data_IF_657453394887
#
_entry.id   IF_657453394887
#
_cell.length_a   1.000
_cell.length_b   1.000
_cell.length_c   1.000
_cell.angle_alpha   90.00
_cell.angle_beta   90.00
_cell.angle_gamma   90.00
#
_symmetry.space_group_name_H-M   'P 1'
#
loop_
_entity.id
_entity.type
_entity.pdbx_description
1 polymer ?
#
# COMPACT_ATOMS: atom_id res chain seq x y z
N UNK A 1 4.10 40.45 3.10
CA UNK A 1 5.39 40.44 4.25
C UNK A 1 4.86 39.15 4.96
N UNK A 2 5.25 38.02 5.41
CA UNK A 2 5.11 37.83 6.40
C UNK A 2 6.75 37.04 6.18
N UNK A 3 7.20 37.55 7.20
CA UNK A 3 9.00 37.28 7.98
C UNK A 3 9.02 35.91 7.90
N UNK A 4 9.95 34.56 7.02
CA UNK A 4 10.56 33.54 7.40
C UNK A 4 11.78 34.86 8.43
N UNK A 5 12.15 34.41 9.33
CA UNK A 5 13.30 34.49 9.84
C UNK A 5 14.32 33.92 9.31
N UNK A 6 15.60 34.43 8.95
CA UNK A 6 16.07 34.29 8.60
C UNK A 6 17.00 33.07 8.99
N UNK A 7 17.59 31.76 8.74
CA UNK A 7 18.81 31.49 8.45
C UNK A 7 19.64 31.49 7.45
N UNK A 8 20.66 32.08 7.61
CA UNK A 8 21.63 31.94 7.03
C UNK A 8 22.61 31.08 6.91
N UNK A 9 22.44 30.15 5.27
CA UNK A 9 23.31 29.37 5.14
C UNK A 9 24.46 29.81 3.80
N UNK A 10 25.46 30.67 3.94
CA UNK A 10 26.15 30.46 2.78
C UNK A 10 26.96 29.27 2.22
N UNK A 11 26.92 29.23 0.89
CA UNK A 11 27.47 28.18 -0.09
C UNK A 11 27.21 26.73 0.42
N UNK A 12 26.27 26.11 -0.18
CA UNK A 12 26.19 24.75 -1.46
C UNK A 12 25.29 24.64 -2.14
N UNK A 13 25.78 24.35 -3.69
CA UNK A 13 25.22 24.23 -4.57
C UNK A 13 23.53 23.43 -4.15
N UNK A 14 22.44 23.81 -4.21
CA UNK A 14 21.53 22.98 -3.88
C UNK A 14 21.69 21.69 -5.20
N UNK A 15 21.83 20.67 -4.54
CA UNK A 15 21.53 19.43 -5.39
C UNK A 15 20.55 18.87 -5.29
N UNK A 16 19.35 19.15 -6.77
CA UNK A 16 18.46 18.64 -6.78
C UNK A 16 17.95 17.26 -7.47
N UNK A 17 18.49 16.34 -6.21
CA UNK A 17 17.67 14.96 -6.52
C UNK A 17 16.64 14.72 -6.45
N UNK A 18 16.41 15.38 -7.90
CA UNK A 18 14.53 15.39 -8.59
C UNK A 18 14.02 13.68 -8.38
N UNK A 19 13.64 13.80 -7.02
CA UNK A 19 12.70 12.24 -7.42
C UNK A 19 11.69 12.91 -7.59
N UNK A 20 11.34 12.05 -9.12
CA UNK A 20 10.40 12.35 -10.17
C UNK A 20 9.06 11.14 -9.68
N UNK A 21 9.76 10.44 -8.89
CA UNK A 21 8.95 9.11 -8.55
C UNK A 21 8.56 8.18 -7.32
N UNK A 22 7.47 8.87 -6.15
CA UNK A 22 7.39 8.31 -5.19
C UNK A 22 6.68 8.39 -3.97
N UNK A 23 6.58 10.06 -4.05
CA UNK A 23 4.91 9.89 -3.03
C UNK A 23 3.65 10.03 -4.11
N UNK A 24 2.13 9.82 -3.41
CA UNK A 24 1.18 10.14 -3.89
C UNK A 24 1.59 10.50 -5.35
N UNK A 25 0.79 10.74 -6.58
CA UNK A 25 1.25 11.29 -8.36
C UNK A 25 1.16 12.80 -8.10
N UNK A 26 1.35 13.50 -6.86
CA UNK A 26 1.03 14.62 -6.25
C UNK A 26 2.19 14.85 -5.25
N UNK A 27 3.23 14.22 -4.81
CA UNK A 27 4.32 14.70 -3.81
C UNK A 27 5.69 14.58 -4.40
N UNK A 28 6.74 15.53 -3.96
CA UNK A 28 7.94 14.97 -3.72
C UNK A 28 8.62 15.56 -2.58
N UNK A 29 10.10 14.47 -2.60
CA UNK A 29 10.91 15.00 -1.76
C UNK A 29 11.88 15.55 -1.97
N UNK A 30 12.42 16.91 -0.91
CA UNK A 30 13.71 17.67 -1.11
C UNK A 30 14.97 17.54 -0.15
N UNK A 31 15.92 17.14 -0.64
CA UNK A 31 16.77 17.32 0.47
C UNK A 31 17.35 18.64 0.58
N UNK A 32 17.54 19.28 1.54
CA UNK A 32 18.25 20.30 1.90
C UNK A 32 19.47 20.14 3.69
N UNK A 33 20.65 19.54 3.08
CA UNK A 33 21.28 19.51 4.05
C UNK A 33 20.60 18.04 4.91
N UNK A 34 20.64 17.79 5.96
CA UNK A 34 20.00 16.23 6.65
C UNK A 34 18.89 16.43 6.61
N UNK A 35 18.26 17.67 6.14
CA UNK A 35 16.92 17.55 6.27
C UNK A 35 16.23 16.65 5.22
N UNK A 36 14.99 16.23 4.90
CA UNK A 36 14.34 15.95 3.92
C UNK A 36 12.82 16.36 4.00
N UNK A 37 12.56 17.61 2.90
CA UNK A 37 11.03 18.29 2.68
C UNK A 37 10.29 17.88 2.09
N UNK A 38 8.57 17.85 2.60
CA UNK A 38 7.63 16.72 1.93
C UNK A 38 7.14 18.37 1.05
N UNK A 39 6.97 18.47 -0.16
CA UNK A 39 6.50 19.44 -1.16
C UNK A 39 5.25 19.04 -1.88
N UNK A 40 3.96 19.12 -2.23
CA UNK A 40 3.16 18.53 -3.35
C UNK A 40 3.91 19.32 -4.40
N UNK A 41 3.06 18.52 -5.36
CA UNK A 41 3.08 19.02 -6.67
C UNK A 41 2.94 20.02 -7.41
N UNK A 42 1.96 20.95 -7.06
CA UNK A 42 1.64 22.40 -7.22
C UNK A 42 2.45 23.39 -6.65
N UNK A 43 3.63 22.57 -5.73
CA UNK A 43 4.96 23.51 -5.17
C UNK A 43 4.66 24.19 -4.10
N UNK A 44 3.23 23.93 -3.28
CA UNK A 44 2.79 23.73 -2.28
C UNK A 44 3.44 23.29 -0.94
N UNK A 45 3.94 23.53 -0.14
CA UNK A 45 4.18 22.73 1.12
C UNK A 45 3.36 21.76 1.43
N UNK A 46 3.72 20.39 1.63
CA UNK A 46 2.76 19.78 1.80
C UNK A 46 3.19 19.30 3.77
N UNK A 47 4.57 19.17 3.87
CA UNK A 47 4.74 19.17 4.89
C UNK A 47 6.23 19.08 4.81
N UNK A 48 6.85 18.61 6.24
CA UNK A 48 8.32 18.53 6.63
C UNK A 48 8.44 17.33 7.15
N UNK A 49 9.68 16.20 7.03
CA UNK A 49 10.22 15.67 8.03
C UNK A 49 11.69 15.50 8.09
N UNK A 50 11.91 15.34 9.32
CA UNK A 50 13.47 15.42 9.38
C UNK A 50 13.44 13.67 10.13
N UNK A 51 14.44 13.06 9.59
CA UNK A 51 14.81 11.76 10.31
C UNK A 51 16.11 11.12 10.68
N UNK A 52 16.58 10.34 11.75
CA UNK A 52 18.15 10.02 11.81
C UNK A 52 17.60 8.37 12.23
N UNK A 53 18.82 7.42 12.17
CA UNK A 53 18.79 6.17 11.45
C UNK A 53 19.93 5.75 13.00
N UNK A 54 19.66 4.93 13.63
CA UNK A 54 20.94 4.39 14.74
C UNK A 54 20.28 2.91 15.29
N UNK A 55 21.53 2.33 15.85
CA UNK A 55 21.15 1.31 16.13
C UNK A 55 19.41 -0.04 15.97
N UNK A 56 19.73 0.30 14.35
CA UNK A 56 18.48 -0.93 13.99
C UNK A 56 16.82 0.22 14.19
N UNK A 57 16.98 1.48 14.63
CA UNK A 57 15.91 2.19 14.90
C UNK A 57 16.04 3.53 13.65
N UNK A 58 14.86 3.50 13.09
CA UNK A 58 14.46 4.83 12.78
C UNK A 58 13.62 5.93 13.71
N UNK A 59 14.31 6.75 13.60
CA UNK A 59 13.51 8.34 14.37
C UNK A 59 13.39 8.88 13.66
N UNK A 60 11.94 9.94 13.75
CA UNK A 60 11.58 11.03 12.84
C UNK A 60 11.08 11.99 13.78
N UNK A 61 10.65 12.95 13.41
CA UNK A 61 9.26 14.12 13.52
C UNK A 61 9.12 14.45 11.79
N UNK A 62 7.50 14.56 11.92
CA UNK A 62 6.71 15.10 10.97
C UNK A 62 5.76 15.91 10.73
N UNK A 63 5.65 16.96 9.92
CA UNK A 63 4.80 18.35 9.93
C UNK A 63 4.16 18.34 9.01
N UNK A 64 2.60 18.50 9.22
CA UNK A 64 1.82 18.52 7.63
C UNK A 64 1.15 19.69 7.82
N UNK A 65 1.41 20.18 6.47
CA UNK A 65 0.62 21.51 5.86
C UNK A 65 -1.06 21.69 6.61
N UNK A 66 -1.45 22.95 6.73
CA UNK A 66 -3.09 23.31 7.33
C UNK A 66 -3.69 22.72 5.80
N UNK A 67 -4.87 21.99 6.28
CA UNK A 67 -5.50 21.43 5.02
C UNK A 67 -4.53 20.20 3.77
N UNK A 68 -3.95 19.52 4.37
CA UNK A 68 -4.02 18.08 3.94
C UNK A 68 -4.56 17.35 4.75
N UNK A 69 -5.13 16.67 2.90
CA UNK A 69 -6.40 15.71 3.40
C UNK A 69 -5.76 14.23 3.48
N UNK A 70 -4.33 14.41 2.52
CA UNK A 70 -4.12 12.78 2.94
C UNK A 70 -3.09 12.36 3.68
N UNK A 71 -2.95 13.01 5.18
CA UNK A 71 -1.59 13.02 5.75
C UNK A 71 -2.05 11.25 6.31
N UNK A 72 -2.67 10.47 6.50
CA UNK A 72 -2.42 8.90 6.74
C UNK A 72 -1.67 8.20 5.91
N UNK A 73 -2.11 8.57 4.31
CA UNK A 73 -1.36 8.09 3.20
C UNK A 73 0.15 8.43 2.81
N UNK A 74 0.16 9.85 3.65
CA UNK A 74 1.61 10.55 3.42
C UNK A 74 2.80 9.72 4.49
N UNK A 75 1.93 9.72 5.89
CA UNK A 75 2.72 9.39 6.72
C UNK A 75 3.37 7.91 6.47
N UNK A 76 2.50 6.29 5.29
CA UNK A 76 2.41 5.53 5.21
C UNK A 76 3.49 5.37 4.04
N UNK A 77 3.54 6.60 3.15
CA UNK A 77 4.80 6.21 2.09
C UNK A 77 6.17 6.87 2.96
N UNK A 78 6.24 7.55 4.01
CA UNK A 78 7.18 8.30 4.92
C UNK A 78 8.00 6.96 5.32
N UNK A 79 6.87 6.26 6.09
CA UNK A 79 7.59 4.76 7.20
C UNK A 79 7.98 4.06 5.75
N UNK A 80 7.06 3.85 4.89
CA UNK A 80 7.83 2.40 3.48
C UNK A 80 9.00 3.10 3.14
N UNK A 81 9.18 3.97 2.85
CA UNK A 81 10.41 4.85 2.87
C UNK A 81 11.41 4.83 3.44
N UNK A 82 11.35 4.86 5.05
CA UNK A 82 12.36 4.52 5.88
C UNK A 82 12.75 2.79 5.89
N UNK A 83 11.41 2.27 5.84
CA UNK A 83 11.56 0.58 5.83
C UNK A 83 12.73 0.53 4.43
N UNK A 84 12.27 0.92 3.20
CA UNK A 84 13.48 0.20 2.26
C UNK A 84 14.67 0.97 2.37
N UNK A 85 14.86 2.07 2.81
CA UNK A 85 16.64 2.58 2.81
C UNK A 85 17.38 2.15 4.13
N UNK A 86 16.42 1.63 5.20
CA UNK A 86 17.49 1.40 6.47
C UNK A 86 16.78 0.06 7.41
N UNK A 87 15.83 -0.51 6.60
CA UNK A 87 15.61 -1.91 7.09
C UNK A 87 15.27 -1.90 8.68
N UNK A 88 14.97 -0.48 9.71
CA UNK A 88 14.91 -0.73 10.71
C UNK A 88 14.06 -1.57 11.41
N UNK A 89 13.92 -2.00 12.49
CA UNK A 89 13.10 -2.75 13.35
C UNK A 89 11.63 -2.15 13.87
N UNK A 90 12.29 -1.25 14.25
CA UNK A 90 11.40 0.12 14.72
C UNK A 90 11.43 1.43 14.29
N UNK A 91 10.05 1.69 13.49
CA UNK A 91 10.36 3.22 13.64
C UNK A 91 9.19 4.38 14.69
N UNK A 92 9.86 5.37 15.13
CA UNK A 92 9.81 6.24 16.43
C UNK A 92 9.34 7.19 15.61
N UNK A 93 7.96 8.00 16.72
CA UNK A 93 7.97 9.66 16.44
C UNK A 93 8.31 10.07 17.85
N UNK A 94 9.69 10.52 18.22
CA UNK A 94 10.30 11.01 19.05
C UNK A 94 9.33 12.44 19.41
N UNK A 95 9.40 13.14 18.41
CA UNK A 95 8.25 14.78 18.94
C UNK A 95 7.04 14.52 18.34
N UNK A 96 5.96 13.47 19.15
CA UNK A 96 4.63 13.23 18.18
C UNK A 96 3.00 14.52 18.55
N UNK A 97 3.12 15.33 17.25
CA UNK A 97 2.06 16.08 17.43
C UNK A 97 1.15 15.54 17.95
N UNK A 98 -0.21 16.02 18.89
CA UNK A 98 -1.16 15.57 19.38
C UNK A 98 -2.10 15.39 18.94
N UNK A 99 -2.53 16.28 17.59
CA UNK A 99 -3.74 16.37 16.59
C UNK A 99 -3.37 15.66 15.71
N UNK A 100 -2.72 14.86 15.73
CA UNK A 100 -1.82 13.53 14.24
C UNK A 100 -2.06 12.26 15.15
N UNK A 101 -2.67 12.57 16.32
CA UNK A 101 -2.67 11.14 17.19
C UNK A 101 -3.86 9.89 16.04
N UNK A 102 -4.68 10.49 15.49
CA UNK A 102 -5.72 9.76 15.01
C UNK A 102 -4.93 8.96 13.24
N UNK A 103 -3.80 9.77 12.51
CA UNK A 103 -3.00 9.31 11.76
C UNK A 103 -1.75 8.60 12.14
N UNK A 104 -1.07 8.59 13.50
CA UNK A 104 -0.27 7.64 13.76
C UNK A 104 -1.43 6.50 14.11
N UNK A 105 -2.44 6.28 14.77
CA UNK A 105 -2.76 5.13 14.66
C UNK A 105 -2.98 4.36 13.69
N UNK A 106 -3.50 5.04 12.46
CA UNK A 106 -4.19 4.87 11.42
C UNK A 106 -3.30 4.25 10.68
N UNK A 107 -1.68 4.72 11.07
CA UNK A 107 -0.39 3.72 10.77
C UNK A 107 0.58 2.74 11.35
N UNK A 108 -0.61 2.64 12.32
CA UNK A 108 0.01 0.71 13.43
C UNK A 108 0.94 1.71 14.49
N UNK A 109 1.16 3.13 14.85
CA UNK A 109 2.23 3.45 15.74
C UNK A 109 1.57 3.13 17.42
N UNK A 110 2.17 2.70 18.00
CA UNK A 110 1.21 2.38 19.41
C UNK A 110 2.00 3.36 20.48
N UNK A 111 1.61 4.16 21.12
CA UNK A 111 1.78 5.34 21.98
C UNK A 111 2.78 4.32 23.12
N UNK A 112 3.90 4.93 23.13
CA UNK A 112 5.04 4.42 24.28
C UNK A 112 5.84 5.45 25.33
N UNK A 113 5.33 5.71 26.41
CA UNK A 113 5.48 7.23 26.83
C UNK A 113 4.98 8.18 26.33
N UNK A 114 6.13 9.10 26.26
CA UNK A 114 5.84 10.44 25.24
C UNK A 114 6.46 10.14 23.67
N UNK A 115 6.61 8.83 23.16
CA UNK A 115 6.51 8.67 22.07
C UNK A 115 5.44 7.66 21.50
N UNK A 116 5.55 7.74 20.30
CA UNK A 116 5.12 6.56 19.10
C UNK A 116 5.93 5.94 18.25
N UNK A 117 5.58 4.75 18.42
CA UNK A 117 6.13 3.49 17.88
C UNK A 117 5.61 2.51 16.74
N UNK A 118 6.11 2.46 16.00
CA UNK A 118 5.95 1.19 15.10
C UNK A 118 6.96 -0.09 14.77
N UNK A 119 6.42 -1.21 15.36
CA UNK A 119 7.78 -2.37 14.98
C UNK A 119 7.37 -2.86 13.80
N UNK A 120 8.25 -2.89 13.11
CA UNK A 120 8.06 -3.41 11.12
C UNK A 120 8.32 -5.01 11.97
N UNK A 121 7.34 -5.59 10.60
CA UNK A 121 7.15 -7.13 10.82
C UNK A 121 8.47 -7.82 10.26
N UNK A 122 8.22 -8.96 11.02
CA UNK A 122 9.38 -9.72 10.35
C UNK A 122 9.35 -10.03 8.86
N UNK A 123 8.76 -10.61 8.65
CA UNK A 123 8.25 -10.73 7.32
C UNK A 123 8.64 -9.37 6.11
N UNK A 124 8.45 -8.55 6.78
CA UNK A 124 9.23 -7.60 5.47
C UNK A 124 10.61 -7.40 5.91
N UNK A 125 11.39 -7.75 6.62
CA UNK A 125 12.99 -7.77 6.82
C UNK A 125 13.11 -8.91 5.67
N UNK A 126 12.81 -9.63 5.75
CA UNK A 126 13.63 -11.11 5.22
C UNK A 126 13.07 -11.21 3.37
N UNK A 127 12.05 -10.08 3.10
CA UNK A 127 11.78 -10.36 1.84
C UNK A 127 12.74 -9.16 1.21
N UNK A 128 13.21 -9.16 -0.25
CA UNK A 128 13.49 -8.29 -1.22
C UNK A 128 12.79 -7.26 -1.70
N UNK A 129 13.11 -5.95 -1.37
CA UNK A 129 12.29 -4.65 -1.74
C UNK A 129 11.49 -4.81 -3.08
N UNK A 130 11.83 -5.62 -4.08
CA UNK A 130 11.11 -5.48 -5.29
C UNK A 130 9.98 -6.18 -5.36
N UNK A 131 9.73 -6.87 -3.82
CA UNK A 131 8.33 -7.23 -3.72
C UNK A 131 7.36 -6.30 -3.55
N UNK A 132 7.85 -5.23 -2.99
CA UNK A 132 7.08 -3.50 -2.51
C UNK A 132 7.09 -2.77 -3.69
N UNK A 133 6.37 -1.76 -4.27
CA UNK A 133 6.00 -0.58 -4.73
C UNK A 133 6.70 0.37 -3.53
N UNK A 134 6.65 1.56 -4.14
CA UNK A 134 6.93 2.77 -2.98
C UNK A 134 6.22 3.18 -2.15
N UNK A 135 4.83 3.19 -2.13
CA UNK A 135 3.86 3.15 -1.48
C UNK A 135 3.71 2.08 -0.41
N UNK A 136 4.40 0.87 -0.48
CA UNK A 136 4.78 -0.53 -0.09
C UNK A 136 3.85 -1.39 -0.16
N UNK A 137 2.62 -1.21 -1.50
CA UNK A 137 2.16 -2.32 -2.22
C UNK A 137 2.82 -3.72 -2.53
N UNK A 138 1.91 -4.64 -2.64
CA UNK A 138 3.09 -5.86 -2.83
C UNK A 138 2.52 -6.54 -4.35
N UNK A 139 3.58 -6.32 -5.47
CA UNK A 139 3.75 -5.95 -6.62
C UNK A 139 4.26 -7.52 -6.82
N UNK A 140 4.70 -8.10 -6.42
CA UNK A 140 5.26 -9.42 -6.81
C UNK A 140 5.60 -10.62 -5.90
N UNK A 141 4.60 -11.49 -6.17
CA UNK A 141 4.32 -12.60 -5.49
C UNK A 141 5.36 -13.36 -5.39
N UNK A 142 5.75 -13.86 -6.75
CA UNK A 142 6.75 -14.56 -7.33
C UNK A 142 8.27 -14.60 -6.40
N UNK A 143 8.37 -13.94 -5.65
CA UNK A 143 9.94 -13.67 -4.79
C UNK A 143 9.44 -13.73 -3.38
N UNK A 144 8.34 -14.39 -3.03
CA UNK A 144 7.78 -14.61 -1.71
C UNK A 144 7.71 -16.15 -1.36
N UNK A 145 8.56 -17.04 -1.80
CA UNK A 145 9.00 -18.14 -1.49
C UNK A 145 8.90 -18.32 0.18
N UNK A 146 9.57 -17.71 0.83
CA UNK A 146 9.96 -17.49 1.94
C UNK A 146 9.04 -17.43 3.07
N UNK A 147 7.88 -17.09 2.43
CA UNK A 147 6.97 -17.11 3.17
C UNK A 147 5.75 -18.06 3.16
N UNK A 148 5.02 -18.56 4.49
CA UNK A 148 4.40 -19.63 4.16
C UNK A 148 2.76 -19.42 3.94
N UNK A 149 1.95 -19.89 3.82
CA UNK A 149 0.59 -20.05 3.52
C UNK A 149 0.04 -21.09 3.76
N UNK A 150 -0.77 -21.93 5.00
CA UNK A 150 -0.87 -23.07 4.85
C UNK A 150 0.37 -24.31 4.92
N UNK A 151 -0.06 -25.44 3.51
CA UNK A 151 0.91 -26.15 3.27
C UNK A 151 1.97 -25.57 2.33
N UNK A 152 1.71 -24.33 2.05
CA UNK A 152 2.15 -23.79 0.57
C UNK A 152 2.69 -22.49 0.89
N UNK A 153 3.83 -22.26 0.43
CA UNK A 153 4.71 -20.91 -0.12
C UNK A 153 3.67 -19.74 -0.20
N UNK A 154 3.46 -19.06 -0.34
CA UNK A 154 3.23 -17.45 -1.00
C UNK A 154 3.31 -17.34 -2.06
N UNK A 155 4.46 -17.69 -2.23
CA UNK A 155 4.41 -17.58 -4.33
C UNK A 155 3.61 -18.44 -5.37
N UNK A 156 3.29 -19.84 -4.61
CA UNK A 156 2.74 -20.50 -5.27
C UNK A 156 0.97 -20.35 -5.05
N UNK A 157 0.59 -19.53 -3.77
CA UNK A 157 -0.57 -19.82 -3.32
C UNK A 157 -1.14 -18.50 -2.77
N UNK A 158 -0.31 -17.41 -2.81
CA UNK A 158 -0.62 -16.48 -1.73
C UNK A 158 -1.25 -15.54 -2.44
N UNK A 159 -1.75 -15.37 -3.15
CA UNK A 159 -2.31 -14.57 -4.17
C UNK A 159 -3.38 -13.67 -3.56
N UNK A 160 -4.08 -14.67 -2.87
CA UNK A 160 -5.91 -14.35 -2.53
C UNK A 160 -5.36 -13.20 -1.49
N UNK A 161 -4.60 -13.51 -0.39
CA UNK A 161 -3.98 -12.63 0.86
C UNK A 161 -2.88 -11.43 0.54
N UNK A 162 -2.46 -11.74 -0.59
CA UNK A 162 -1.46 -10.68 -1.13
C UNK A 162 -3.31 -9.49 -1.69
N UNK A 163 -3.56 -10.00 -2.23
CA UNK A 163 -4.85 -8.85 -2.63
C UNK A 163 -5.50 -8.49 -2.06
N UNK A 164 -6.29 -8.85 -0.82
CA UNK A 164 -6.40 -8.44 0.36
C UNK A 164 -5.86 -7.65 0.86
N UNK A 165 -4.04 -7.86 1.29
CA UNK A 165 -3.63 -6.97 2.03
C UNK A 165 -3.20 -5.50 1.16
N UNK A 166 -3.13 -5.23 -0.26
CA UNK A 166 -3.50 -4.62 -1.29
C UNK A 166 -4.27 -3.77 -1.17
N UNK A 167 -5.56 -4.22 -0.89
CA UNK A 167 -7.04 -3.76 -0.49
C UNK A 167 -7.20 -2.80 0.78
N UNK A 168 -6.98 -3.44 1.83
CA UNK A 168 -6.57 -2.64 3.11
C UNK A 168 -5.62 -1.53 3.60
N UNK A 169 -4.63 -1.99 2.76
CA UNK A 169 -3.45 -0.54 2.61
C UNK A 169 -4.17 0.58 1.78
N UNK A 170 -4.70 0.28 0.49
CA UNK A 170 -5.36 1.24 0.02
C UNK A 170 -6.56 1.98 0.33
N UNK A 171 -7.05 1.02 1.48
CA UNK A 171 -8.42 2.01 1.90
C UNK A 171 -7.16 2.71 3.30
N UNK A 172 -6.36 2.58 3.55
CA UNK A 172 -5.35 3.08 4.75
C UNK A 172 -5.77 2.56 5.68
N UNK A 173 -5.58 1.15 5.82
CA UNK A 173 -5.75 0.37 6.82
C UNK A 173 -4.39 -0.34 6.93
N UNK A 174 -3.65 0.19 7.56
CA UNK A 174 -2.60 -0.67 7.92
C UNK A 174 -2.97 -2.00 8.48
N UNK A 175 -1.89 -2.87 8.48
CA UNK A 175 -2.18 -4.13 8.89
C UNK A 175 -0.89 -4.87 8.45
N UNK A 176 0.02 -5.66 9.22
CA UNK A 176 0.74 -6.93 8.77
C UNK A 176 0.49 -8.28 7.93
N UNK A 177 1.35 -8.20 6.95
CA UNK A 177 1.45 -9.88 5.92
C UNK A 177 0.88 -11.02 6.74
N UNK A 178 1.42 -11.19 7.74
CA UNK A 178 1.16 -12.03 8.46
C UNK A 178 0.36 -12.56 9.21
N UNK A 179 -0.41 -11.39 9.62
CA UNK A 179 -1.97 -11.16 10.13
C UNK A 179 -2.99 -11.44 9.11
N UNK A 180 -2.53 -10.77 8.00
CA UNK A 180 -3.36 -11.39 6.69
C UNK A 180 -3.36 -12.71 5.95
N UNK A 181 -1.97 -13.16 6.03
CA UNK A 181 -1.71 -14.81 5.85
C UNK A 181 -2.76 -15.63 6.77
N UNK A 182 -2.39 -15.76 7.81
CA UNK A 182 -2.64 -16.32 8.67
C UNK A 182 -4.39 -16.27 8.99
N UNK A 183 -4.79 -15.07 8.55
CA UNK A 183 -6.57 -15.23 9.18
C UNK A 183 -7.17 -15.17 7.49
N UNK A 184 -6.41 -15.81 6.57
CA UNK A 184 -7.34 -15.96 5.26
C UNK A 184 -6.79 -17.33 4.92
N UNK A 185 -5.58 -17.98 5.60
CA UNK A 185 -5.18 -19.41 5.82
C UNK A 185 -6.10 -19.87 6.36
N UNK A 186 -6.74 -19.42 7.10
CA UNK A 186 -7.90 -20.38 8.07
C UNK A 186 -8.93 -20.91 6.75
N UNK A 187 -9.56 -19.95 5.94
CA UNK A 187 -10.60 -20.35 5.08
C UNK A 187 -9.88 -20.64 4.23
N UNK A 188 -8.98 -20.86 3.40
CA UNK A 188 -8.22 -21.71 2.77
C UNK A 188 -8.17 -23.34 3.03
N UNK A 189 -7.80 -23.71 4.26
CA UNK A 189 -7.65 -24.92 5.14
C UNK A 189 -9.25 -25.41 4.94
N UNK A 190 -10.32 -24.86 4.99
CA UNK A 190 -11.46 -25.14 5.07
C UNK A 190 -12.04 -25.32 3.53
N UNK A 191 -11.51 -24.93 2.28
CA UNK A 191 -11.53 -24.90 1.07
C UNK A 191 -11.02 -25.89 0.29
N UNK A 192 -10.16 -26.94 0.65
CA UNK A 192 -9.01 -27.67 0.24
C UNK A 192 -8.14 -27.45 -1.05
N UNK A 193 -7.62 -28.02 -1.79
CA UNK A 193 -6.35 -28.01 -2.47
C UNK A 193 -5.81 -26.74 -3.62
N UNK A 194 -7.54 -26.09 -3.77
CA UNK A 194 -7.44 -25.12 -4.64
C UNK A 194 -7.06 -23.63 -3.88
N UNK A 195 -5.93 -23.32 -3.06
CA UNK A 195 -5.73 -21.88 -3.11
C UNK A 195 -6.88 -21.19 -1.74
N UNK A 196 -6.63 -19.62 -2.30
CA UNK A 196 -7.97 -19.07 -1.57
C UNK A 196 -8.95 -19.15 -2.14
N UNK A 197 -10.15 -19.37 -1.06
CA UNK A 197 -11.72 -19.29 -1.12
C UNK A 197 -12.31 -18.16 -1.35
N UNK A 198 -12.85 -17.64 -2.76
CA UNK A 198 -13.13 -15.91 -3.00
C UNK A 198 -14.26 -15.57 -1.95
N UNK A 199 -14.84 -16.45 -1.36
CA UNK A 199 -16.10 -16.40 -0.82
C UNK A 199 -15.40 -16.01 1.08
N UNK A 200 -14.38 -16.83 1.14
CA UNK A 200 -13.59 -16.35 2.53
C UNK A 200 -12.90 -15.00 2.37
N UNK A 201 -12.35 -14.60 1.29
CA UNK A 201 -11.47 -13.17 0.98
C UNK A 201 -12.52 -11.96 1.40
N UNK A 202 -13.78 -12.20 0.60
CA UNK A 202 -15.11 -11.36 0.99
C UNK A 202 -15.48 -11.56 2.01
N UNK A 203 -15.50 -12.49 2.82
CA UNK A 203 -16.11 -12.30 4.22
C UNK A 203 -15.14 -11.92 5.10
N UNK A 204 -14.27 -11.79 4.53
CA UNK A 204 -12.54 -11.71 5.38
C UNK A 204 -12.81 -9.71 5.15
N UNK A 205 -13.07 -9.07 4.58
CA UNK A 205 -13.04 -8.37 3.60
C UNK A 205 -14.12 -6.94 4.28
N UNK A 206 -15.29 -7.65 4.63
CA UNK A 206 -15.97 -7.45 5.16
C UNK A 206 -15.76 -7.24 7.06
N UNK A 207 -15.11 -8.62 7.32
CA UNK A 207 -15.03 -8.33 8.69
C UNK A 207 -14.26 -7.39 9.16
N UNK A 208 -13.10 -6.77 8.40
CA UNK A 208 -12.02 -5.96 8.27
C UNK A 208 -12.98 -4.28 8.76
N UNK A 209 -14.26 -4.66 8.29
CA UNK A 209 -15.03 -2.77 8.09
C UNK A 209 -15.39 -2.69 6.73
N UNK A 210 -15.08 -3.08 5.55
CA UNK A 210 -15.20 -2.30 4.05
C UNK A 210 -16.51 -2.63 3.76
N UNK A 211 -16.93 -1.85 3.07
CA UNK A 211 -18.33 -2.12 2.31
C UNK A 211 -17.86 -2.44 1.21
N UNK A 212 -17.82 -3.64 1.19
CA UNK A 212 -17.55 -4.86 0.02
C UNK A 212 -18.71 -4.96 -0.72
N UNK A 213 -18.85 -5.27 -2.41
CA UNK A 213 -19.83 -5.97 -2.62
C UNK A 213 -19.22 -7.24 -3.98
N UNK A 214 -19.94 -7.71 -4.24
CA UNK A 214 -19.55 -8.97 -5.48
C UNK A 214 -20.03 -8.95 -7.01
N UNK A 215 -19.41 -9.05 -8.03
CA UNK A 215 -20.39 -9.38 -9.35
C UNK A 215 -20.60 -10.47 -9.17
N UNK A 216 -21.47 -10.54 -10.10
CA UNK A 216 -22.64 -11.52 -10.34
C UNK A 216 -20.70 -12.15 -11.79
N UNK A 217 -20.45 -13.93 -12.01
CA UNK A 217 -19.71 -14.06 -12.67
C UNK A 217 -20.03 -13.59 -14.15
N UNK A 218 -19.23 -12.75 -14.46
CA UNK A 218 -18.69 -12.09 -16.09
C UNK A 218 -18.12 -11.00 -15.89
N UNK A 219 -17.11 -11.15 -17.32
CA UNK A 219 -16.43 -10.20 -17.62
C UNK A 219 -16.61 -8.82 -17.63
N UNK A 220 -18.25 -8.60 -18.17
CA UNK A 220 -18.85 -7.68 -18.30
C UNK A 220 -19.49 -7.12 -17.43
N UNK A 221 -20.52 -8.42 -16.06
CA UNK A 221 -20.03 -7.35 -14.48
C UNK A 221 -19.28 -7.49 -14.20
N UNK A 222 -18.22 -7.69 -14.15
CA UNK A 222 -17.03 -7.33 -13.60
C UNK A 222 -16.44 -5.65 -13.91
N UNK A 223 -16.11 -5.31 -15.26
CA UNK A 223 -16.38 -4.27 -15.45
C UNK A 223 -17.36 -2.91 -15.70
N UNK A 224 -18.68 -3.38 -15.30
CA UNK A 224 -19.65 -3.03 -14.48
C UNK A 224 -18.94 -2.45 -12.83
N UNK A 225 -18.90 -3.12 -12.27
CA UNK A 225 -18.76 -3.33 -10.90
C UNK A 225 -17.72 -2.28 -10.81
N UNK A 226 -16.19 -2.64 -11.66
CA UNK A 226 -15.10 -2.04 -11.32
C UNK A 226 -15.53 -0.39 -11.58
N UNK A 227 -16.02 -0.22 -12.38
CA UNK A 227 -16.34 1.22 -12.64
C UNK A 227 -17.45 2.31 -11.50
N UNK A 228 -18.29 1.14 -11.08
CA UNK A 228 -18.49 2.12 -9.32
C UNK A 228 -17.96 1.65 -8.30
N UNK A 229 -17.17 1.35 -8.37
CA UNK A 229 -15.66 1.09 -6.97
C UNK A 229 -14.77 2.42 -7.37
N UNK A 230 -14.03 2.15 -5.87
CA UNK A 230 -12.88 2.68 -5.50
C UNK A 230 -11.32 2.07 -6.19
N UNK A 231 -12.13 0.68 -5.52
CA UNK A 231 -10.98 -0.34 -5.49
C UNK A 231 -11.49 -1.94 -5.28
N UNK A 232 -10.38 -2.38 -5.42
CA UNK A 232 -10.60 -4.32 -5.40
C UNK A 232 -10.55 -5.43 -5.39
N UNK A 233 -10.48 -6.45 -5.73
CA UNK A 233 -10.09 -7.76 -6.01
C UNK A 233 -10.59 -8.27 -7.58
N UNK A 234 -10.30 -8.52 -8.27
CA UNK A 234 -10.16 -9.26 -9.25
C UNK A 234 -9.89 -10.99 -9.35
N UNK A 235 -10.71 -11.56 -9.41
CA UNK A 235 -10.67 -13.62 -9.52
C UNK A 235 -10.79 -13.40 -11.28
N UNK A 236 -9.62 -14.25 -11.55
CA UNK A 236 -9.66 -14.50 -13.11
C UNK A 236 -8.75 -15.46 -13.50
N UNK A 237 -9.25 -16.59 -14.77
CA UNK A 237 -8.50 -17.43 -14.85
C UNK A 237 -7.29 -16.85 -15.53
N UNK A 238 -6.57 -17.64 -15.96
CA UNK A 238 -5.48 -17.54 -16.89
C UNK A 238 -4.51 -18.68 -17.42
N UNK A 239 -3.79 -18.67 -18.26
CA UNK A 239 -2.87 -20.12 -18.53
C UNK A 239 -2.00 -20.61 -17.49
N UNK A 240 -2.23 -20.22 -16.27
CA UNK A 240 -1.44 -21.20 -14.96
C UNK A 240 -2.78 -21.40 -14.41
N UNK A 241 -3.96 -21.29 -14.45
CA UNK A 241 -4.84 -21.49 -13.18
C UNK A 241 -5.72 -20.23 -12.99
N UNK A 242 -6.10 -20.23 -11.77
CA UNK A 242 -6.82 -18.55 -11.07
C UNK A 242 -5.26 -18.04 -10.16
N UNK A 243 -6.30 -17.14 -10.60
CA UNK A 243 -5.59 -15.84 -10.05
C UNK A 243 -6.16 -14.64 -9.45
N UNK A 244 -5.51 -14.20 -8.28
CA UNK A 244 -6.08 -12.81 -7.59
C UNK A 244 -4.90 -11.84 -7.73
N UNK A 245 -5.38 -10.73 -8.35
CA UNK A 245 -5.17 -9.24 -8.57
C UNK A 245 -5.73 -8.24 -7.93
N UNK A 246 -5.14 -7.30 -7.05
CA UNK A 246 -5.70 -5.59 -6.50
C UNK A 246 -6.07 -4.93 -7.91
N UNK A 247 -6.89 -3.80 -7.37
CA UNK A 247 -6.68 -2.81 -8.24
C UNK A 247 -7.49 -1.75 -7.74
N UNK A 248 -6.77 -0.57 -8.29
CA UNK A 248 -7.38 0.75 -8.28
C UNK A 248 -8.13 1.67 -9.22
N UNK A 249 -8.97 2.14 -8.95
CA UNK A 249 -9.71 2.70 -10.02
C UNK A 249 -9.25 4.24 -10.24
N UNK A 250 -9.08 4.48 -11.49
CA UNK A 250 -8.46 5.75 -11.78
C UNK A 250 -9.68 6.60 -12.53
N UNK A 251 -10.51 6.42 -12.52
CA UNK A 251 -11.42 7.36 -13.36
C UNK A 251 -11.45 6.74 -14.96
N UNK A 252 -12.44 7.17 -15.67
CA UNK A 252 -12.83 6.94 -16.82
C UNK A 252 -12.20 5.85 -17.56
N UNK A 253 -12.79 4.54 -16.94
CA UNK A 253 -12.86 2.86 -16.97
C UNK A 253 -11.25 2.84 -16.78
N UNK A 254 -9.98 3.77 -16.62
CA UNK A 254 -8.80 3.11 -16.34
C UNK A 254 -9.04 2.97 -14.83
N UNK A 255 -7.92 1.80 -14.40
CA UNK A 255 -7.55 0.43 -13.20
C UNK A 255 -5.70 0.70 -13.42
N UNK A 256 -5.28 0.52 -12.33
CA UNK A 256 -4.05 0.31 -11.85
C UNK A 256 -4.50 -0.68 -11.33
N UNK A 257 -3.53 -1.86 -11.66
CA UNK A 257 -3.33 -3.34 -11.10
C UNK A 257 -2.05 -3.96 -10.75
N UNK A 258 -1.97 -4.30 -9.69
CA UNK A 258 -1.28 -4.81 -8.66
C UNK A 258 -1.20 -6.25 -8.74
N UNK A 259 0.27 -6.86 -8.69
CA UNK A 259 0.40 -8.25 -8.55
C UNK A 259 -0.36 -9.20 -10.47
N UNK A 260 -0.62 -8.43 -10.89
CA UNK A 260 -0.87 -9.19 -12.35
C UNK A 260 0.14 -9.29 -13.22
N UNK A 261 1.54 -8.36 -13.33
CA UNK A 261 2.80 -8.95 -14.22
C UNK A 261 3.09 -8.81 -12.70
N UNK A 262 4.22 -9.55 -12.63
CA UNK A 262 5.64 -9.67 -11.26
C UNK A 262 6.38 -8.41 -11.69
N UNK A 263 6.24 -8.01 -10.49
CA UNK A 263 6.94 -6.25 -10.12
C UNK A 263 6.66 -5.02 -11.00
N UNK A 264 6.12 -5.28 -11.99
CA UNK A 264 5.10 -4.24 -12.92
C UNK A 264 4.16 -2.84 -12.02
N UNK A 265 5.37 -1.74 -11.21
CA UNK A 265 4.17 -0.96 -10.31
C UNK A 265 3.15 -0.07 -11.39
N UNK A 266 3.37 0.13 -12.68
CA UNK A 266 2.54 1.23 -13.63
C UNK A 266 2.27 0.13 -14.32
N UNK A 267 1.10 -0.89 -14.01
CA UNK A 267 0.26 -1.59 -14.61
C UNK A 267 -1.18 -0.63 -14.80
N UNK A 268 -1.28 0.07 -15.72
CA UNK A 268 -2.26 0.78 -16.15
C UNK A 268 -3.10 0.69 -17.18
N UNK A 269 -4.22 0.19 -17.33
CA UNK A 269 -5.19 0.48 -18.80
C UNK A 269 -6.64 -0.27 -18.76
N UNK A 270 -7.42 -0.06 -19.50
CA UNK A 270 -9.18 -0.01 -19.26
C UNK A 270 -9.16 -1.46 -19.06
N UNK A 271 -10.64 -1.29 -18.07
CA UNK A 271 -10.74 -2.63 -16.89
C UNK A 271 -11.49 -3.43 -18.19
N UNK A 272 -11.67 -3.18 -19.04
CA UNK A 272 -12.63 -4.08 -20.44
C UNK A 272 -11.36 -4.74 -20.72
N UNK A 273 -10.02 -4.51 -21.70
CA UNK A 273 -9.17 -4.31 -21.42
C UNK A 273 -7.77 -5.50 -21.37
N UNK A 274 -8.27 -5.19 -19.88
CA UNK A 274 -7.59 -6.24 -18.57
C UNK A 274 -8.71 -7.73 -19.22
N UNK A 275 -9.76 -7.59 -18.98
CA UNK A 275 -10.44 -8.43 -19.04
C UNK A 275 -10.54 -9.84 -20.78
N UNK A 276 -10.11 -8.75 -21.47
CA UNK A 276 -10.13 -9.20 -22.72
C UNK A 276 -8.71 -10.13 -23.24
N UNK A 277 -7.91 -9.72 -22.28
CA UNK A 277 -6.02 -9.70 -22.61
C UNK A 277 -5.64 -11.17 -21.63
N UNK A 278 -6.23 -10.71 -19.95
CA UNK A 278 -5.72 -11.94 -19.17
C UNK A 278 -6.58 -12.51 -18.80
N UNK A 279 -7.97 -12.55 -18.67
CA UNK A 279 -9.34 -13.57 -18.31
C UNK A 279 -9.84 -14.68 -19.20
N UNK A 280 -8.89 -15.71 -19.36
CA UNK A 280 -9.02 -16.13 -20.66
C UNK A 280 -10.47 -17.17 -20.49
N UNK A 281 -11.03 -17.24 -19.72
CA UNK A 281 -12.65 -17.66 -19.64
C UNK A 281 -13.12 -16.67 -18.85
N UNK A 282 -14.32 -16.20 -19.45
CA UNK A 282 -15.39 -15.21 -19.06
C UNK A 282 -16.07 -15.75 -17.66
N UNK A 283 -15.17 -16.63 -16.63
CA UNK A 283 -15.87 -16.40 -15.23
C UNK A 283 -15.48 -15.85 -14.35
N UNK A 284 -14.77 -14.49 -14.34
CA UNK A 284 -14.23 -13.44 -13.88
C UNK A 284 -14.92 -13.00 -12.42
N UNK A 285 -14.65 -12.72 -11.48
CA UNK A 285 -15.30 -12.32 -10.39
C UNK A 285 -14.68 -11.40 -9.69
N UNK A 286 -15.36 -10.26 -9.81
CA UNK A 286 -14.53 -9.31 -8.49
C UNK A 286 -15.78 -9.00 -7.43
N UNK A 287 -14.18 -8.15 -6.40
CA UNK A 287 -14.80 -8.39 -5.41
C UNK A 287 -14.35 -6.58 -4.90
N UNK A 288 -15.55 -5.94 -5.06
CA UNK A 288 -15.09 -4.04 -5.10
C UNK A 288 -15.95 -3.90 -3.85
N UNK A 289 -15.17 -2.80 -3.62
CA UNK A 289 -14.92 -1.71 -2.20
C UNK A 289 -15.88 -0.47 -2.78
N UNK A 290 -17.15 -0.22 -2.21
CA UNK A 290 -17.87 0.93 -3.13
C UNK A 290 -17.61 2.60 -2.56
N UNK A 291 -17.69 3.12 -3.67
CA UNK A 291 -17.54 4.68 -3.50
C UNK A 291 -18.17 4.86 -2.14
N UNK A 292 -17.30 5.43 -1.22
CA UNK A 292 -18.44 6.43 -0.20
C UNK A 292 -18.81 7.64 -0.99
N UNK A 293 -20.23 7.22 -0.03
CA UNK A 293 -21.24 8.56 -1.08
C UNK A 293 -20.49 10.14 -0.24
#
# INVERSE_FOLDING_TARGET
MIRFESMNYRSNKLIFEEWKASAPERFYMLREGEELRLIRRDNQPAGMFVYSFADDKADFSVWFAKGTDDRKKLLAVICERLVRTYHPSIIRIANPLEHLTEVYKANSFVKNGDVYEKKIEPWRKILNDAVFDEEGFIINQGMMKEIPFGWFDTKNKGCGWIAGYNVLKMMGMETTMERCAKELEKGALLGGLMGENLFSLFLWLKKQGLDVSMSLPSNRNCVKKIRRSTCGVILYNHSRGAHYVTYRNLGHDNIQIYNAVYGKRSHVMKSADFMKKFALFPTSVVIAVRKGS
#
